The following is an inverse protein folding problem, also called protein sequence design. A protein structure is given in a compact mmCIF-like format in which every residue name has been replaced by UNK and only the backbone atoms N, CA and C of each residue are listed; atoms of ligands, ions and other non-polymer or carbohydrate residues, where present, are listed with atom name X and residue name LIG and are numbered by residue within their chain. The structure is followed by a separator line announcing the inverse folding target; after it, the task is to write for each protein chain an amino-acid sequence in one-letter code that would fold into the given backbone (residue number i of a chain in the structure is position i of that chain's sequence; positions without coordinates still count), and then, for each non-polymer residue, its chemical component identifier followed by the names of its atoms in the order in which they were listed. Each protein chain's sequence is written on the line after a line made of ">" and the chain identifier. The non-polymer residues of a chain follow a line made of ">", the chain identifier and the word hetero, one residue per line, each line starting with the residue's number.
data_IF_349139381067
#
_entry.id   IF_349139381067
#
_cell.length_a   1.000
_cell.length_b   1.000
_cell.length_c   1.000
_cell.angle_alpha   90.00
_cell.angle_beta   90.00
_cell.angle_gamma   90.00
#
_symmetry.space_group_name_H-M   'P 1'
#
loop_
_entity.id
_entity.type
_entity.pdbx_description
1 polymer ?
#
# COMPACT_ATOMS: atom_id res chain seq x y z
N UNK A 1 9.25 -25.91 -1.79
CA UNK A 1 8.10 -26.42 -1.15
C UNK A 1 7.40 -25.91 -0.28
N UNK A 2 5.76 -25.49 -0.71
CA UNK A 2 5.37 -25.37 0.47
C UNK A 2 4.42 -26.62 0.99
N UNK A 3 5.23 -26.98 2.71
CA UNK A 3 4.87 -28.35 3.18
C UNK A 3 3.58 -27.22 4.10
N UNK A 4 2.47 -27.53 3.87
CA UNK A 4 2.06 -27.20 4.98
C UNK A 4 0.33 -26.98 4.63
N UNK A 5 0.01 -26.95 3.97
CA UNK A 5 -1.55 -27.22 3.09
C UNK A 5 -2.16 -28.11 2.34
N UNK A 6 -3.36 -28.90 2.58
CA UNK A 6 -3.72 -29.60 2.00
C UNK A 6 -5.08 -28.90 0.69
N UNK A 7 -4.31 -29.47 -0.37
CA UNK A 7 -5.23 -29.35 -1.40
C UNK A 7 -6.42 -29.04 -1.28
N UNK A 8 -6.84 -29.99 -1.08
CA UNK A 8 -8.54 -30.38 -0.74
C UNK A 8 -9.43 -29.48 0.19
N UNK A 9 -8.50 -29.25 1.07
CA UNK A 9 -9.34 -27.86 1.59
C UNK A 9 -10.13 -26.59 1.51
N UNK A 10 -9.06 -26.82 0.09
CA UNK A 10 -9.54 -25.07 -0.54
C UNK A 10 -9.53 -25.82 -2.39
N UNK A 11 -10.15 -26.53 -2.81
CA UNK A 11 -10.16 -27.23 -3.74
C UNK A 11 -11.54 -26.47 -4.38
N UNK A 12 -12.26 -26.14 -3.27
CA UNK A 12 -13.71 -25.39 -3.65
C UNK A 12 -13.60 -24.12 -4.12
N UNK A 13 -12.30 -23.41 -4.04
CA UNK A 13 -12.51 -22.00 -4.81
C UNK A 13 -11.76 -22.11 -5.98
N UNK A 14 -11.41 -23.40 -6.70
CA UNK A 14 -10.97 -23.64 -7.85
C UNK A 14 -11.60 -22.93 -9.23
N UNK A 15 -12.81 -22.83 -9.01
CA UNK A 15 -13.56 -22.86 -10.44
C UNK A 15 -14.00 -21.15 -9.97
N UNK A 16 -14.09 -20.66 -8.59
CA UNK A 16 -13.66 -19.05 -8.88
C UNK A 16 -12.40 -18.68 -8.99
N UNK A 17 -11.60 -19.34 -9.06
CA UNK A 17 -10.34 -18.45 -9.63
C UNK A 17 -10.01 -18.81 -10.61
N UNK A 18 -10.90 -20.13 -11.72
CA UNK A 18 -10.82 -20.32 -13.01
C UNK A 18 -11.70 -19.48 -13.64
N UNK A 19 -12.92 -18.74 -13.24
CA UNK A 19 -13.63 -18.07 -13.44
C UNK A 19 -14.72 -18.71 -14.00
N UNK A 20 -15.17 -20.33 -13.54
CA UNK A 20 -16.15 -20.93 -13.90
C UNK A 20 -17.32 -21.20 -12.75
N UNK A 21 -17.07 -20.09 -11.72
CA UNK A 21 -18.23 -20.32 -10.78
C UNK A 21 -18.46 -18.59 -10.51
N UNK A 22 -19.71 -18.27 -10.32
CA UNK A 22 -20.29 -16.64 -10.14
C UNK A 22 -20.63 -16.93 -8.25
N UNK A 23 -20.14 -17.41 -7.30
CA UNK A 23 -20.40 -17.73 -6.14
C UNK A 23 -19.31 -16.90 -5.46
N UNK A 24 -19.23 -15.13 -5.28
CA UNK A 24 -17.99 -14.67 -5.25
C UNK A 24 -17.78 -15.31 -3.27
N UNK A 25 -16.57 -15.32 -3.28
CA UNK A 25 -16.18 -15.49 -2.33
C UNK A 25 -14.94 -14.52 -1.91
N UNK A 26 -15.05 -13.26 -2.54
CA UNK A 26 -13.79 -12.37 -2.56
C UNK A 26 -15.02 -10.86 -2.36
N UNK A 27 -14.99 -9.72 -1.76
CA UNK A 27 -15.72 -9.24 -1.57
C UNK A 27 -14.77 -7.75 -0.82
N UNK A 28 -15.12 -6.51 -1.50
CA UNK A 28 -14.34 -5.27 -0.94
C UNK A 28 -14.67 -5.27 0.34
N UNK A 29 -13.36 -4.90 1.26
CA UNK A 29 -13.89 -4.80 2.63
C UNK A 29 -13.22 -3.70 2.87
N UNK A 30 -13.27 -2.55 3.57
CA UNK A 30 -13.00 -1.20 4.49
C UNK A 30 -13.24 -1.26 5.88
N UNK A 31 -12.72 -1.63 6.64
CA UNK A 31 -12.48 -1.26 8.13
C UNK A 31 -12.62 -0.15 8.41
N UNK A 32 -13.38 0.88 9.32
CA UNK A 32 -13.47 1.96 9.96
C UNK A 32 -12.38 2.32 10.29
N UNK A 33 -11.58 1.41 11.06
CA UNK A 33 -9.70 1.80 11.93
C UNK A 33 -9.00 1.10 11.00
N UNK A 34 -8.28 1.80 9.94
CA UNK A 34 -7.37 1.46 9.06
C UNK A 34 -5.83 0.95 10.67
N UNK A 35 -5.42 0.09 10.15
CA UNK A 35 -4.02 -0.63 11.23
C UNK A 35 -3.32 0.48 11.55
N UNK A 36 -3.01 1.20 12.49
CA UNK A 36 -1.81 2.42 13.05
C UNK A 36 -0.82 1.38 12.91
N UNK A 37 0.24 1.91 12.47
CA UNK A 37 1.77 2.01 12.86
C UNK A 37 1.84 3.12 13.90
N UNK A 38 2.51 2.98 14.91
CA UNK A 38 2.67 3.26 16.05
C UNK A 38 3.58 5.21 15.92
N UNK A 39 3.89 5.34 14.33
CA UNK A 39 5.08 6.65 14.63
C UNK A 39 3.78 7.52 12.80
N UNK A 40 4.19 8.93 13.62
CA UNK A 40 2.97 9.85 12.81
C UNK A 40 3.74 10.02 11.44
N UNK A 41 4.50 9.00 10.23
CA UNK A 41 4.58 8.75 8.94
C UNK A 41 3.30 8.06 8.08
N UNK A 42 2.42 8.33 7.51
CA UNK A 42 1.70 7.70 6.02
C UNK A 42 2.59 6.59 6.03
N UNK A 43 1.84 5.73 5.84
CA UNK A 43 2.66 4.47 5.14
C UNK A 43 1.22 3.74 4.39
N UNK A 44 2.30 2.88 2.95
CA UNK A 44 1.48 2.41 2.13
C UNK A 44 2.08 1.07 1.99
N UNK A 45 0.68 0.04 2.19
CA UNK A 45 1.11 -0.57 3.28
C UNK A 45 0.44 -1.70 2.26
N UNK A 46 1.23 -3.28 2.08
CA UNK A 46 0.83 -4.31 1.95
C UNK A 46 0.57 -5.18 3.06
N UNK A 47 -0.61 -5.59 3.63
CA UNK A 47 -0.70 -6.27 4.53
C UNK A 47 -1.79 -7.65 3.86
N UNK A 48 -1.38 -8.62 4.85
CA UNK A 48 -2.36 -10.04 4.64
C UNK A 48 -2.99 -10.70 5.78
N UNK A 49 -3.75 -10.95 6.37
CA UNK A 49 -4.86 -11.45 7.35
C UNK A 49 -5.03 -12.72 6.99
N UNK A 50 -4.97 -13.56 7.64
CA UNK A 50 -5.64 -15.14 7.38
C UNK A 50 -5.88 -15.57 8.87
N UNK A 51 -7.65 -15.70 9.02
CA UNK A 51 -7.62 -16.36 10.51
C UNK A 51 -8.50 -17.77 10.14
N UNK A 52 -8.39 -18.73 10.83
CA UNK A 52 -9.38 -20.09 11.11
C UNK A 52 -10.12 -19.88 12.46
N UNK A 53 -11.56 -19.87 12.14
CA UNK A 53 -12.22 -19.73 13.28
C UNK A 53 -12.55 -21.35 13.71
N UNK A 54 -12.25 -21.92 14.59
CA UNK A 54 -13.26 -23.22 14.78
C UNK A 54 -14.36 -23.04 15.13
N UNK A 55 -14.70 -21.99 16.14
CA UNK A 55 -16.21 -21.73 16.79
C UNK A 55 -17.15 -21.57 15.45
N UNK A 56 -16.48 -20.68 14.85
CA UNK A 56 -17.54 -19.63 13.59
C UNK A 56 -17.12 -20.96 12.49
N UNK A 57 -16.54 -21.89 12.15
CA UNK A 57 -16.01 -22.83 11.53
C UNK A 57 -16.17 -22.55 9.94
N UNK A 58 -15.13 -21.36 10.23
CA UNK A 58 -14.19 -20.18 8.65
C UNK A 58 -13.14 -20.00 8.85
N UNK A 59 -12.68 -19.79 7.64
CA UNK A 59 -11.25 -19.40 7.27
C UNK A 59 -11.85 -18.40 6.38
N UNK A 60 -11.12 -17.16 7.11
CA UNK A 60 -11.12 -16.26 5.60
C UNK A 60 -9.70 -15.41 5.82
N UNK A 61 -9.23 -14.83 4.71
CA UNK A 61 -8.35 -13.30 4.83
C UNK A 61 -8.81 -12.45 4.45
N UNK A 62 -7.43 -11.33 4.98
CA UNK A 62 -8.01 -10.06 4.80
C UNK A 62 -6.87 -9.86 3.38
N UNK A 63 -6.43 -8.80 2.50
CA UNK A 63 -5.87 -8.83 1.61
C UNK A 63 -6.08 -6.70 1.24
N UNK A 64 -4.93 -6.02 1.91
CA UNK A 64 -4.59 -4.80 1.41
C UNK A 64 -3.09 -5.12 1.04
N UNK A 65 -3.53 -4.14 -0.61
CA UNK A 65 -2.47 -3.52 -1.77
C UNK A 65 -2.20 -2.57 -1.55
N UNK A 66 -1.57 -1.85 -1.58
CA UNK A 66 -1.11 -0.15 -1.59
C UNK A 66 -2.14 0.83 -1.05
N UNK A 67 -2.22 0.21 0.57
CA UNK A 67 -3.18 0.78 1.11
C UNK A 67 -4.52 1.33 0.60
N UNK A 68 -4.52 1.00 -0.15
CA UNK A 68 -6.26 1.65 -1.29
C UNK A 68 -6.94 0.42 -2.08
N UNK A 69 -6.49 -0.94 -2.44
CA UNK A 69 -7.01 -2.05 -2.94
C UNK A 69 -7.67 -2.73 -1.56
N UNK A 70 -8.66 -3.48 -0.52
CA UNK A 70 -8.71 -3.71 0.02
C UNK A 70 -9.74 -4.75 0.07
N UNK A 71 -9.33 -5.87 0.24
CA UNK A 71 -10.25 -7.44 0.00
C UNK A 71 -10.46 -8.28 1.12
N UNK A 72 -12.20 -8.82 1.20
CA UNK A 72 -12.20 -10.02 2.08
C UNK A 72 -12.35 -11.35 1.49
N UNK A 73 -11.54 -12.22 1.76
CA UNK A 73 -11.55 -13.46 0.97
C UNK A 73 -12.34 -14.32 1.77
N UNK A 74 -13.29 -15.19 1.31
CA UNK A 74 -14.02 -16.35 2.31
C UNK A 74 -13.21 -17.19 2.07
N UNK A 75 -12.43 -18.28 2.55
CA UNK A 75 -11.24 -19.39 2.19
C UNK A 75 -11.96 -20.54 2.73
N UNK A 76 -13.02 -21.05 3.09
CA UNK A 76 -13.86 -22.09 3.78
C UNK A 76 -14.79 -21.35 4.84
N UNK A 77 -16.21 -21.86 4.56
CA UNK A 77 -17.36 -22.01 5.69
C UNK A 77 -17.89 -23.38 6.17
N UNK A 78 -16.89 -23.80 6.50
CA UNK A 78 -17.20 -25.30 6.97
C UNK A 78 -15.72 -25.93 7.49
N UNK A 79 -15.27 -24.92 8.25
CA UNK A 79 -13.72 -25.19 8.76
C UNK A 79 -13.73 -25.73 10.17
N UNK A 80 -13.13 -27.43 10.43
CA UNK A 80 -13.38 -28.00 11.48
C UNK A 80 -11.83 -28.12 12.12
N UNK A 81 -10.79 -27.29 12.06
CA UNK A 81 -9.77 -27.37 12.36
C UNK A 81 -9.19 -26.50 13.75
N UNK A 82 -8.64 -26.38 14.30
CA UNK A 82 -8.28 -25.42 15.44
C UNK A 82 -8.34 -23.53 15.02
N UNK A 83 -8.39 -23.05 15.64
CA UNK A 83 -8.18 -21.69 15.94
C UNK A 83 -6.51 -21.24 15.20
N UNK A 84 -6.52 -20.33 14.43
CA UNK A 84 -5.11 -19.87 14.16
C UNK A 84 -5.62 -18.05 13.59
N UNK A 85 -4.51 -17.98 13.50
CA UNK A 85 -3.98 -16.34 12.83
C UNK A 85 -2.55 -16.28 12.36
N UNK A 86 -2.66 -15.48 10.98
CA UNK A 86 -1.48 -15.26 10.75
C UNK A 86 -1.19 -14.05 9.84
N UNK A 87 -0.80 -13.03 10.12
CA UNK A 87 -0.65 -11.68 9.74
C UNK A 87 1.17 -11.37 8.99
N UNK A 88 0.69 -10.65 8.40
CA UNK A 88 1.83 -10.00 7.49
C UNK A 88 1.43 -8.59 7.05
N UNK A 89 2.78 -7.58 7.33
CA UNK A 89 2.70 -6.15 6.89
C UNK A 89 3.83 -5.94 6.29
N UNK A 90 3.73 -5.34 5.37
CA UNK A 90 4.86 -4.55 4.35
C UNK A 90 4.38 -3.05 4.33
N UNK A 91 5.65 -2.25 4.64
CA UNK A 91 5.78 -0.75 3.95
C UNK A 91 6.44 -0.96 2.67
N UNK A 92 5.67 0.00 1.69
CA UNK A 92 6.17 -0.68 0.15
C UNK A 92 6.96 0.63 0.12
N UNK A 93 6.69 1.78 0.95
CA UNK A 93 8.01 3.21 0.94
C UNK A 93 9.06 2.50 0.91
N UNK A 94 8.93 2.37 2.39
CA UNK A 94 10.49 1.74 2.67
C UNK A 94 11.10 0.65 2.49
N UNK A 95 10.32 -0.25 1.68
CA UNK A 95 10.62 -1.82 1.42
C UNK A 95 10.93 -2.63 2.40
N UNK A 96 10.03 -2.71 3.74
CA UNK A 96 10.38 -3.14 5.26
C UNK A 96 9.28 -3.63 5.50
N UNK A 97 9.71 -4.88 6.00
CA UNK A 97 8.72 -5.82 6.94
C UNK A 97 8.60 -4.84 8.30
N UNK A 98 7.10 -5.01 8.40
CA UNK A 98 6.86 -3.84 9.60
C UNK A 98 6.29 -5.07 10.21
N UNK A 99 6.20 -5.03 12.29
CA UNK A 99 5.42 -5.26 13.40
C UNK A 99 3.79 -4.56 12.49
N UNK A 100 2.77 -5.39 12.41
CA UNK A 100 1.34 -4.72 12.86
C UNK A 100 0.59 -5.44 13.64
N UNK A 101 -0.58 -5.13 14.35
CA UNK A 101 -1.84 -5.82 15.16
C UNK A 101 -2.70 -5.47 14.12
N UNK A 102 -3.02 -6.38 12.85
CA UNK A 102 -3.94 -6.61 12.26
C UNK A 102 -5.54 -7.29 13.10
N UNK A 103 -6.23 -5.86 13.36
CA UNK A 103 -7.46 -6.85 14.53
C UNK A 103 -8.94 -7.00 13.77
N UNK A 104 -8.75 -7.78 12.88
CA UNK A 104 -9.91 -8.38 11.97
C UNK A 104 -10.49 -9.45 12.80
N UNK A 105 -11.52 -8.92 13.44
CA UNK A 105 -12.54 -10.53 14.01
C UNK A 105 -13.62 -10.40 13.07
N UNK A 106 -14.16 -11.48 12.51
CA UNK A 106 -15.58 -11.62 11.77
C UNK A 106 -16.37 -12.75 12.23
N UNK A 107 -17.44 -13.04 12.32
CA UNK A 107 -18.39 -14.17 12.50
C UNK A 107 -18.93 -14.02 10.93
N UNK A 108 -19.66 -15.55 11.19
CA UNK A 108 -20.40 -15.80 9.87
C UNK A 108 -21.60 -14.31 9.03
N UNK A 109 -21.95 -13.98 10.03
CA UNK A 109 -23.16 -12.89 9.97
C UNK A 109 -22.16 -11.63 9.34
N UNK A 110 -21.55 -11.61 9.91
CA UNK A 110 -20.78 -10.33 9.26
C UNK A 110 -20.34 -10.27 8.14
N UNK A 111 -20.06 -11.28 7.82
CA UNK A 111 -19.63 -11.84 6.29
C UNK A 111 -20.51 -11.37 5.33
N UNK A 112 -21.84 -12.25 5.88
CA UNK A 112 -22.66 -11.98 5.15
C UNK A 112 -23.40 -10.82 4.94
N UNK A 113 -22.84 -9.63 6.05
CA UNK A 113 -23.10 -7.96 5.79
C UNK A 113 -22.15 -7.64 4.45
N UNK A 114 -21.32 -7.70 4.54
CA UNK A 114 -19.92 -7.66 3.67
C UNK A 114 -20.36 -7.77 2.61
N UNK A 115 -21.06 -8.66 1.85
CA UNK A 115 -21.47 -9.70 1.27
C UNK A 115 -22.40 -8.61 0.24
N UNK A 116 -23.33 -7.92 1.30
CA UNK A 116 -24.49 -7.12 0.86
C UNK A 116 -24.33 -5.62 0.99
N UNK A 117 -23.29 -5.36 1.54
CA UNK A 117 -23.08 -3.76 1.41
C UNK A 117 -21.85 -3.18 0.72
N UNK A 118 -22.00 -4.45 -0.44
CA UNK A 118 -20.52 -4.17 -1.51
C UNK A 118 -20.37 -2.96 -2.24
N UNK A 119 -21.95 -2.27 -2.64
CA UNK A 119 -22.11 -1.00 -3.14
C UNK A 119 -21.55 0.37 -2.35
N UNK A 120 -21.54 0.24 -1.07
CA UNK A 120 -21.42 1.61 -0.22
C UNK A 120 -20.07 1.62 -0.02
N UNK A 121 -19.06 0.30 -0.47
CA UNK A 121 -17.64 0.39 -0.88
C UNK A 121 -16.93 1.57 -1.63
N UNK A 122 -17.44 1.66 -2.33
CA UNK A 122 -16.96 2.90 -3.95
C UNK A 122 -16.69 4.40 -3.11
N UNK A 123 -17.39 4.37 -1.90
CA UNK A 123 -16.90 6.25 -1.65
C UNK A 123 -15.43 5.43 -1.06
N UNK A 124 -15.42 4.65 -0.24
CA UNK A 124 -14.13 4.47 0.58
C UNK A 124 -12.71 4.18 -0.41
N UNK A 125 -13.25 3.36 -0.83
CA UNK A 125 -12.19 3.47 -2.49
C UNK A 125 -11.66 4.33 -3.30
N UNK A 126 -12.72 5.47 -3.64
CA UNK A 126 -12.04 6.42 -4.12
C UNK A 126 -11.34 7.16 -3.15
N UNK A 127 -11.69 7.64 -1.58
CA UNK A 127 -10.80 8.00 -0.59
C UNK A 127 -9.64 7.58 -0.59
N UNK A 128 -9.16 5.90 -0.44
CA UNK A 128 -8.51 5.13 -0.41
C UNK A 128 -7.16 5.53 -1.38
N UNK A 129 -7.95 6.31 -2.54
CA UNK A 129 -7.60 6.20 -4.03
C UNK A 129 -6.58 7.67 -4.36
N UNK A 130 -7.44 8.40 -3.48
CA UNK A 130 -7.09 10.00 -3.28
C UNK A 130 -5.68 10.15 -2.32
N UNK A 131 -6.21 9.46 -1.25
CA UNK A 131 -5.14 9.45 -0.53
C UNK A 131 -3.68 8.83 -0.81
N UNK A 132 -3.80 7.90 -1.82
CA UNK A 132 -2.72 7.21 -2.73
C UNK A 132 -2.19 8.07 -3.49
N UNK A 133 -2.71 8.52 -4.26
CA UNK A 133 -2.73 9.58 -4.87
C UNK A 133 -1.42 11.25 -4.74
N UNK A 134 -2.18 11.51 -3.61
CA UNK A 134 -1.83 12.46 -2.70
C UNK A 134 -0.29 12.18 -2.07
N UNK A 135 0.01 10.95 -1.60
CA UNK A 135 0.83 10.10 -0.96
C UNK A 135 2.30 10.51 -2.21
N UNK A 136 2.10 9.54 -3.88
CA UNK A 136 2.79 9.49 -4.24
C UNK A 136 3.05 10.60 -5.02
N UNK A 137 2.08 11.68 -5.10
CA UNK A 137 2.30 13.30 -5.90
C UNK A 137 3.78 13.88 -4.66
N UNK A 138 3.07 13.55 -3.36
CA UNK A 138 4.66 14.24 -2.48
C UNK A 138 5.71 13.45 -2.80
N UNK A 139 5.81 12.12 -2.52
CA UNK A 139 7.21 11.22 -2.67
C UNK A 139 7.80 11.98 -4.24
N UNK A 140 6.73 11.74 -5.10
CA UNK A 140 7.66 12.52 -6.16
C UNK A 140 8.06 13.38 -6.72
N UNK A 141 7.26 14.37 -5.87
CA UNK A 141 8.05 15.71 -5.56
C UNK A 141 8.94 15.77 -4.57
N UNK A 142 9.13 15.56 -3.85
CA UNK A 142 9.96 14.91 -2.78
C UNK A 142 11.64 14.37 -3.62
N UNK A 143 11.62 13.32 -4.18
CA UNK A 143 12.63 12.81 -5.25
C UNK A 143 12.86 13.85 -6.38
N UNK A 144 12.11 14.51 -7.46
CA UNK A 144 12.46 15.57 -8.11
C UNK A 144 13.29 16.68 -7.11
N UNK A 145 12.61 17.23 -6.34
CA UNK A 145 13.53 18.32 -5.85
C UNK A 145 15.09 17.96 -5.45
N UNK A 146 15.09 16.81 -4.64
CA UNK A 146 16.70 16.46 -4.24
C UNK A 146 17.44 16.18 -5.36
N UNK A 147 16.27 15.55 -6.89
CA UNK A 147 17.48 15.14 -7.88
C UNK A 147 17.58 16.72 -8.60
N UNK A 148 17.08 17.96 -8.50
CA UNK A 148 17.14 19.39 -8.77
C UNK A 148 18.49 19.51 -7.82
N UNK A 149 18.26 19.15 -6.63
CA UNK A 149 19.56 19.65 -5.90
C UNK A 149 20.83 19.12 -6.37
N UNK A 150 20.76 17.93 -6.51
CA UNK A 150 21.88 17.25 -6.62
C UNK A 150 22.72 17.47 -7.80
N UNK A 151 21.80 17.31 -8.57
CA UNK A 151 22.44 17.73 -10.46
C UNK A 151 22.90 19.09 -10.56
N UNK A 152 22.24 20.01 -9.66
CA UNK A 152 22.58 21.34 -9.46
C UNK A 152 24.19 21.90 -8.78
N UNK A 153 24.23 21.26 -7.94
CA UNK A 153 25.63 20.59 -6.97
C UNK A 153 26.94 20.02 -8.51
N UNK A 154 26.10 18.90 -9.14
CA UNK A 154 27.24 18.29 -9.61
C UNK A 154 27.91 19.15 -10.60
N UNK A 155 26.91 20.19 -11.33
CA UNK A 155 27.25 20.61 -12.61
C UNK A 155 28.18 21.95 -12.22
N UNK A 156 28.01 22.77 -11.18
CA UNK A 156 28.14 23.64 -10.43
C UNK A 156 29.87 23.08 -10.17
N UNK A 157 30.30 22.18 -9.22
CA UNK A 157 31.09 21.43 -9.15
C UNK A 157 31.99 20.47 -9.97
N UNK A 158 31.87 20.34 -10.66
CA UNK A 158 32.37 19.69 -12.05
C UNK A 158 33.52 20.52 -12.36
N UNK A 159 33.20 22.23 -12.65
CA UNK A 159 34.18 22.81 -12.99
C UNK A 159 34.65 23.47 -11.95
N UNK A 160 35.25 22.79 -10.79
CA UNK A 160 35.89 23.65 -9.87
C UNK A 160 36.87 21.88 -9.28
N UNK A 161 38.52 22.45 -8.86
CA UNK A 161 39.02 21.92 -8.44
C UNK A 161 39.02 21.30 -7.15
N UNK A 162 39.51 19.76 -6.84
CA UNK A 162 39.13 19.25 -5.65
C UNK A 162 40.03 19.93 -5.14
N UNK A 163 39.44 20.68 -3.77
CA UNK A 163 40.43 21.32 -2.56
C UNK A 163 40.39 22.90 -2.94
N UNK A 164 39.51 23.20 -3.66
CA UNK A 164 39.86 24.78 -4.53
C UNK A 164 38.47 25.55 -3.21
N UNK A 165 39.01 26.66 -2.92
CA UNK A 165 37.71 27.34 -1.93
C UNK A 165 36.53 28.05 -3.10
N UNK A 166 35.31 27.30 -2.38
CA UNK A 166 34.26 28.04 -3.08
C UNK A 166 33.95 29.46 -2.99
N UNK A 167 33.88 30.14 -4.26
CA UNK A 167 33.61 31.91 -4.58
C UNK A 167 32.42 32.12 -4.48
N UNK A 168 32.28 33.49 -4.49
CA UNK A 168 30.41 33.77 -4.98
C UNK A 168 30.02 33.61 -6.38
N UNK A 169 30.80 33.95 -7.05
CA UNK A 169 30.59 32.86 -8.48
C UNK A 169 30.03 31.86 -8.88
N UNK A 170 30.55 30.92 -7.97
CA UNK A 170 30.21 29.72 -7.64
C UNK A 170 28.70 29.38 -6.90
N UNK A 171 28.53 30.13 -6.16
CA UNK A 171 27.24 30.29 -5.30
C UNK A 171 26.17 30.73 -6.49
N UNK A 172 26.50 32.21 -6.50
CA UNK A 172 25.82 32.54 -7.61
C UNK A 172 24.95 31.26 -9.06
N UNK A 173 25.83 30.19 -9.64
CA UNK A 173 25.79 29.61 -10.54
C UNK A 173 25.18 28.60 -9.90
N UNK A 174 25.33 28.19 -8.68
CA UNK A 174 24.49 26.88 -8.37
C UNK A 174 22.76 27.59 -8.01
N UNK A 175 23.09 28.84 -7.76
CA UNK A 175 21.23 29.33 -7.21
C UNK A 175 20.86 29.50 -8.53
N UNK A 176 20.94 29.88 -9.88
CA UNK A 176 20.93 30.24 -11.44
C UNK A 176 20.25 28.34 -11.93
N UNK A 177 21.19 27.85 -11.20
CA UNK A 177 20.73 26.47 -12.16
C UNK A 177 19.59 25.32 -11.08
N UNK A 178 19.69 25.93 -10.03
CA UNK A 178 18.39 25.61 -9.19
C UNK A 178 17.13 26.05 -9.74
N UNK A 179 17.00 27.30 -9.50
CA UNK A 179 15.97 28.25 -10.00
C UNK A 179 15.76 28.03 -11.31
N UNK A 180 16.42 27.57 -12.21
CA UNK A 180 16.11 27.41 -13.34
C UNK A 180 15.09 25.71 -13.54
N UNK A 181 15.70 24.86 -12.85
CA UNK A 181 15.04 23.57 -12.77
C UNK A 181 14.06 23.63 -11.82
N UNK A 182 14.03 24.07 -10.80
CA UNK A 182 12.73 24.27 -9.81
C UNK A 182 11.85 25.01 -10.53
N UNK A 183 12.01 25.85 -11.63
CA UNK A 183 11.01 26.62 -12.20
C UNK A 183 10.37 25.99 -13.22
N UNK A 184 10.73 24.92 -13.72
CA UNK A 184 10.30 23.79 -14.75
C UNK A 184 9.51 22.79 -14.15
N UNK A 185 10.16 22.39 -12.96
CA UNK A 185 9.23 21.42 -12.04
C UNK A 185 7.64 22.33 -11.52
N UNK A 186 7.91 23.48 -11.60
CA UNK A 186 6.46 23.98 -11.01
C UNK A 186 5.62 24.25 -12.06
N UNK A 187 6.10 24.92 -13.44
CA UNK A 187 5.65 24.68 -14.41
C UNK A 187 4.68 23.23 -14.98
N UNK A 188 5.82 22.17 -14.55
CA UNK A 188 4.92 20.80 -15.19
C UNK A 188 4.08 20.73 -13.74
N UNK A 189 4.10 20.88 -12.59
CA UNK A 189 3.00 20.59 -11.76
C UNK A 189 2.09 21.20 -11.77
N UNK A 190 2.04 22.46 -11.92
CA UNK A 190 0.91 23.27 -12.70
C UNK A 190 -0.06 22.86 -13.82
N UNK A 191 0.34 22.04 -15.00
CA UNK A 191 0.38 21.78 -15.91
C UNK A 191 -0.93 20.08 -15.69
N UNK A 192 -0.71 19.97 -14.67
CA UNK A 192 -0.99 18.36 -14.76
C UNK A 192 -2.45 18.57 -13.30
N UNK A 193 -2.61 19.18 -12.69
CA UNK A 193 -3.90 19.72 -12.09
C UNK A 193 -4.98 20.44 -12.40
#
# INVERSE_FOLDING_TARGET
>A
MQNGGNRENISHLLPYILGDSQENCVFYYYPDRTFTTTNDSFKILHQLFIKGSSTEKIIYGYVELFSTFKFLVLLSNDYIGNDFCKEYSFDVMERDKIESNINIDLCKNSISEIKESQQKNINKFKNALDELRFFIDQKQSEEHISNIVQTSIENVFKGIEEGSTINEDDYIRLIDNFLEKFAHFLNFKNRNF
#
